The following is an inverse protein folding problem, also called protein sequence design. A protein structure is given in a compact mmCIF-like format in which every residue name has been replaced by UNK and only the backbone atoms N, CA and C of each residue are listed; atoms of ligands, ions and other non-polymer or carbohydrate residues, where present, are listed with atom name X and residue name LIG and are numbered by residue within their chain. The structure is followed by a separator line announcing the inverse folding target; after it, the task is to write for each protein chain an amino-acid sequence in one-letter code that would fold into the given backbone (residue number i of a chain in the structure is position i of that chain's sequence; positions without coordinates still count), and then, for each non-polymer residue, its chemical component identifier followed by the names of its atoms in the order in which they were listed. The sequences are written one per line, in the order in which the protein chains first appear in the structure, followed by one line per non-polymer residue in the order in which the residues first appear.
data_IF_598939440504
#
_entry.id   IF_598939440504
#
_cell.length_a   1.000
_cell.length_b   1.000
_cell.length_c   1.000
_cell.angle_alpha   90.00
_cell.angle_beta   90.00
_cell.angle_gamma   90.00
#
_symmetry.space_group_name_H-M   'P 1'
#
loop_
_entity.id
_entity.type
_entity.pdbx_description
1 polymer ?
#
# COMPACT_ATOMS: atom_id res chain seq x y z
N UNK A 1 34.83 -67.52 -2.73
CA UNK A 1 34.56 -67.69 -1.19
C UNK A 1 33.41 -66.94 -0.59
N UNK A 2 31.88 -67.27 -0.64
CA UNK A 2 31.21 -68.00 0.10
C UNK A 2 31.45 -66.68 1.67
N UNK A 3 30.20 -66.47 2.13
CA UNK A 3 28.17 -67.01 2.15
C UNK A 3 27.56 -65.82 2.75
N UNK A 4 26.32 -65.58 2.25
CA UNK A 4 25.24 -65.59 2.95
C UNK A 4 25.47 -65.79 4.48
N UNK A 5 24.25 -64.71 4.84
CA UNK A 5 22.87 -64.96 6.15
C UNK A 5 22.40 -63.80 6.89
N UNK A 6 21.28 -63.74 7.39
CA UNK A 6 20.20 -63.70 7.21
C UNK A 6 19.30 -63.39 7.88
N UNK A 7 18.02 -63.23 7.87
CA UNK A 7 16.78 -62.78 8.63
C UNK A 7 16.37 -61.97 9.76
N UNK A 8 16.14 -60.76 9.90
CA UNK A 8 14.27 -61.06 10.31
C UNK A 8 14.31 -61.34 11.70
N UNK A 9 13.31 -60.67 12.31
CA UNK A 9 12.12 -60.90 13.26
C UNK A 9 11.45 -59.87 13.42
N UNK A 10 10.27 -59.82 13.20
CA UNK A 10 8.80 -59.01 13.12
C UNK A 10 8.01 -59.34 14.72
N UNK A 11 7.69 -58.46 15.16
CA UNK A 11 6.55 -58.70 16.42
C UNK A 11 5.63 -57.38 15.95
N UNK A 12 4.50 -57.97 15.20
CA UNK A 12 3.27 -56.91 16.27
C UNK A 12 3.42 -57.44 17.67
N UNK A 13 2.86 -56.30 18.72
CA UNK A 13 1.92 -56.51 19.51
C UNK A 13 0.47 -55.50 19.46
N UNK A 14 -0.02 -55.28 19.19
CA UNK A 14 -1.11 -54.17 19.74
C UNK A 14 -2.04 -54.97 20.97
N UNK A 15 -2.15 -54.13 22.84
CA UNK A 15 -2.62 -54.52 23.37
C UNK A 15 -3.72 -53.36 23.77
N UNK A 16 -4.58 -53.20 23.83
CA UNK A 16 -5.47 -52.47 24.69
C UNK A 16 -5.29 -51.87 25.64
N UNK A 17 -5.32 -50.82 26.09
CA UNK A 17 -5.17 -50.31 27.52
C UNK A 17 -6.57 -49.33 27.94
N UNK A 18 -7.15 -49.11 28.15
CA UNK A 18 -8.28 -48.27 29.17
C UNK A 18 -8.33 -48.39 29.86
N UNK A 19 -8.01 -47.25 30.13
CA UNK A 19 -7.73 -46.84 32.33
C UNK A 19 -7.78 -44.88 31.85
N UNK A 20 -9.16 -44.12 32.97
CA UNK A 20 -8.79 -43.54 33.70
C UNK A 20 -8.80 -42.26 32.89
N UNK A 21 -10.28 -41.23 32.30
CA UNK A 21 -10.11 -39.68 31.94
C UNK A 21 -9.61 -39.52 34.14
N UNK A 22 -8.44 -38.72 33.90
CA UNK A 22 -7.93 -37.77 35.42
C UNK A 22 -7.40 -36.41 34.28
N UNK A 23 -8.45 -35.74 35.06
CA UNK A 23 -8.50 -34.05 35.13
C UNK A 23 -7.15 -33.51 35.82
N UNK A 24 -6.06 -33.55 34.29
CA UNK A 24 -4.86 -32.52 35.36
C UNK A 24 -5.02 -31.03 34.65
N UNK A 25 -5.32 -30.78 35.82
CA UNK A 25 -5.16 -29.04 35.31
C UNK A 25 -3.83 -28.61 35.57
N UNK A 26 -2.59 -28.46 34.60
CA UNK A 26 -1.92 -27.75 34.54
C UNK A 26 -1.99 -26.33 35.06
N UNK A 27 -1.72 -26.18 35.56
CA UNK A 27 -0.98 -24.64 36.01
C UNK A 27 -0.01 -24.55 35.68
N UNK A 28 0.21 -23.88 34.42
CA UNK A 28 1.12 -23.62 33.96
C UNK A 28 1.40 -21.43 34.04
N UNK A 29 1.47 -21.18 35.47
CA UNK A 29 2.07 -20.12 35.41
C UNK A 29 2.96 -19.30 34.92
N UNK A 30 2.79 -18.59 33.28
CA UNK A 30 3.39 -17.88 32.64
C UNK A 30 3.64 -16.41 33.26
N UNK A 31 4.90 -16.37 33.92
CA UNK A 31 4.84 -15.04 34.57
C UNK A 31 5.04 -14.14 33.47
N UNK A 32 3.47 -13.34 33.42
CA UNK A 32 3.31 -12.14 32.75
C UNK A 32 4.41 -10.93 33.44
N UNK A 33 5.43 -10.81 32.02
CA UNK A 33 6.16 -10.03 32.19
C UNK A 33 5.61 -8.65 32.16
N UNK A 34 5.98 -7.71 32.97
CA UNK A 34 5.75 -6.38 32.55
C UNK A 34 6.40 -5.50 31.59
N UNK A 35 5.14 -5.56 30.60
CA UNK A 35 5.33 -5.12 29.26
C UNK A 35 5.13 -3.67 29.20
N UNK A 36 5.69 -2.48 29.72
CA UNK A 36 5.27 -1.61 29.79
C UNK A 36 5.95 -0.19 30.40
N UNK A 37 7.37 -0.02 30.76
CA UNK A 37 8.07 1.15 31.31
C UNK A 37 9.05 1.16 30.58
N UNK A 38 9.93 0.55 29.61
CA UNK A 38 11.08 0.81 28.94
C UNK A 38 10.79 1.07 27.52
N UNK A 39 10.01 0.87 27.14
CA UNK A 39 9.33 1.44 25.62
C UNK A 39 9.56 3.23 25.60
N UNK A 40 9.30 3.98 26.74
CA UNK A 40 9.03 5.56 26.43
C UNK A 40 10.44 6.44 26.09
N UNK A 41 11.43 5.72 26.87
CA UNK A 41 12.72 6.78 26.68
C UNK A 41 13.32 6.69 25.53
N UNK A 42 12.77 6.41 24.33
CA UNK A 42 13.64 6.57 23.06
C UNK A 42 12.47 7.60 21.76
N UNK A 43 11.55 7.95 22.79
CA UNK A 43 10.60 9.08 22.00
C UNK A 43 10.82 10.25 22.68
N UNK A 44 12.30 10.16 22.33
CA UNK A 44 12.32 12.23 21.97
C UNK A 44 10.76 12.25 20.80
N UNK A 45 10.18 13.29 20.90
CA UNK A 45 9.48 13.45 19.60
C UNK A 45 10.30 13.63 18.61
N UNK A 46 9.57 12.32 17.63
CA UNK A 46 10.29 12.47 15.91
C UNK A 46 10.00 14.15 15.22
N UNK A 47 8.75 14.59 15.88
CA UNK A 47 8.72 15.80 15.56
C UNK A 47 9.68 17.44 16.01
N UNK A 48 10.38 17.07 17.22
CA UNK A 48 11.33 17.66 16.98
C UNK A 48 12.43 17.57 16.04
N UNK A 49 12.76 15.90 15.50
CA UNK A 49 13.89 15.73 14.65
C UNK A 49 13.48 16.23 13.25
N UNK A 50 12.38 16.84 13.25
CA UNK A 50 11.60 17.51 11.66
C UNK A 50 12.24 18.72 12.22
N UNK A 51 11.22 19.39 13.22
CA UNK A 51 11.39 21.37 13.56
C UNK A 51 12.94 21.68 13.41
N UNK A 52 13.77 20.67 13.78
CA UNK A 52 14.77 21.90 13.82
C UNK A 52 15.77 21.52 12.65
N UNK A 53 14.83 21.61 11.74
CA UNK A 53 15.51 21.63 10.29
C UNK A 53 14.80 23.22 9.83
N UNK A 54 13.95 24.19 10.31
CA UNK A 54 14.11 25.23 9.64
C UNK A 54 14.84 26.70 9.92
N UNK A 55 16.28 26.28 10.61
CA UNK A 55 16.73 27.20 10.67
C UNK A 55 18.17 27.73 10.11
N UNK A 56 18.32 26.59 8.82
CA UNK A 56 19.18 26.86 7.99
C UNK A 56 18.61 27.53 6.76
N UNK A 57 19.23 28.33 5.91
CA UNK A 57 18.80 30.00 5.45
C UNK A 57 18.09 29.20 4.12
N UNK A 58 16.81 29.87 3.95
CA UNK A 58 15.95 30.02 2.77
C UNK A 58 16.59 30.59 2.02
N UNK A 59 18.06 30.61 1.40
CA UNK A 59 17.97 30.98 -0.14
C UNK A 59 17.16 30.73 -1.38
N UNK A 60 16.32 31.86 -1.97
CA UNK A 60 15.30 31.77 -2.72
C UNK A 60 15.66 31.87 -4.17
N UNK A 61 16.70 30.32 -4.24
CA UNK A 61 16.41 29.59 -5.89
C UNK A 61 14.91 29.27 -6.25
N UNK A 62 14.42 29.73 -7.62
CA UNK A 62 12.99 29.56 -7.95
C UNK A 62 13.34 27.92 -8.77
N UNK A 63 12.59 27.49 -7.96
CA UNK A 63 12.49 25.81 -7.95
C UNK A 63 11.23 25.86 -9.31
N UNK A 64 11.60 25.70 -10.63
CA UNK A 64 10.86 25.58 -11.80
C UNK A 64 9.74 24.31 -11.59
N UNK A 65 8.70 24.92 -11.14
CA UNK A 65 7.58 23.89 -11.16
C UNK A 65 6.74 23.24 -12.59
N UNK A 66 7.75 22.22 -13.49
CA UNK A 66 7.39 21.46 -14.20
C UNK A 66 7.15 20.10 -14.07
N UNK A 67 5.78 19.16 -14.08
CA UNK A 67 5.74 18.42 -13.99
C UNK A 67 6.28 17.61 -15.30
N UNK A 68 6.68 16.51 -15.57
CA UNK A 68 7.13 15.85 -16.78
C UNK A 68 6.77 15.89 -17.66
N UNK A 69 6.45 16.76 -18.89
CA UNK A 69 6.20 16.64 -20.03
C UNK A 69 6.85 15.41 -20.87
N UNK A 70 5.93 14.13 -21.03
CA UNK A 70 6.25 13.44 -22.19
C UNK A 70 5.81 13.68 -23.51
N UNK A 71 7.00 13.93 -24.11
CA UNK A 71 7.47 14.57 -25.21
C UNK A 71 7.85 13.40 -25.93
N UNK A 72 7.43 13.07 -26.96
CA UNK A 72 7.32 11.56 -27.87
C UNK A 72 8.74 12.66 -28.97
N UNK A 73 10.02 11.81 -29.01
CA UNK A 73 10.06 12.50 -30.52
C UNK A 73 9.93 12.31 -31.94
N UNK A 74 9.65 13.31 -32.30
CA UNK A 74 9.09 13.48 -33.69
C UNK A 74 10.32 13.80 -34.64
N UNK A 75 11.12 12.88 -35.38
CA UNK A 75 12.25 13.03 -35.86
C UNK A 75 12.24 12.54 -37.55
N UNK A 76 12.39 13.01 -38.63
CA UNK A 76 12.46 12.04 -39.92
C UNK A 76 13.17 10.57 -39.96
N UNK A 77 12.61 9.86 -40.00
CA UNK A 77 13.31 8.74 -40.74
C UNK A 77 14.16 8.55 -42.19
N UNK A 78 15.64 8.92 -42.13
CA UNK A 78 16.39 8.94 -43.23
C UNK A 78 16.22 7.28 -43.78
N UNK A 79 15.65 7.42 -45.06
CA UNK A 79 15.61 6.15 -45.64
C UNK A 79 16.94 5.76 -46.30
N UNK A 80 17.60 4.43 -45.76
CA UNK A 80 18.66 3.92 -46.71
C UNK A 80 18.21 2.96 -47.53
N UNK A 81 18.56 2.63 -48.72
CA UNK A 81 17.86 1.42 -49.38
C UNK A 81 18.80 0.26 -49.28
N UNK A 82 18.36 -1.02 -49.19
CA UNK A 82 19.38 -2.20 -49.18
C UNK A 82 18.83 -2.80 -50.72
N UNK A 83 19.95 -3.50 -51.94
CA UNK A 83 19.78 -3.84 -52.83
C UNK A 83 19.31 -4.84 -52.85
N UNK A 84 18.52 -5.72 -53.93
CA UNK A 84 17.93 -6.25 -54.49
C UNK A 84 19.07 -7.48 -54.94
N UNK A 85 18.61 -8.82 -54.62
CA UNK A 85 18.30 -10.06 -55.90
C UNK A 85 17.48 -10.81 -55.41
N UNK A 86 17.02 -11.85 -56.21
CA UNK A 86 16.40 -13.02 -56.47
C UNK A 86 14.62 -13.61 -55.85
N UNK A 87 14.38 -13.61 -57.43
CA UNK A 87 13.08 -14.42 -57.60
C UNK A 87 13.07 -15.88 -56.74
N UNK A 88 12.11 -16.21 -56.61
CA UNK A 88 11.14 -17.05 -57.19
C UNK A 88 9.55 -17.45 -57.33
N UNK A 89 8.93 -17.39 -58.40
CA UNK A 89 7.57 -18.39 -58.29
C UNK A 89 6.51 -17.44 -57.86
N UNK A 90 5.67 -17.65 -58.75
CA UNK A 90 3.95 -17.76 -58.57
C UNK A 90 3.46 -18.96 -58.53
N UNK A 91 2.57 -19.40 -57.14
CA UNK A 91 1.69 -19.87 -57.48
C UNK A 91 0.47 -19.79 -56.34
N UNK A 92 -0.69 -19.60 -56.52
CA UNK A 92 -1.75 -19.97 -57.51
C UNK A 92 -2.87 -20.38 -56.46
N UNK A 93 -3.37 -19.44 -56.53
CA UNK A 93 -5.06 -19.08 -55.96
C UNK A 93 -5.37 -20.23 -54.76
N UNK A 94 -6.94 -19.62 -54.43
CA UNK A 94 -7.91 -19.22 -54.13
C UNK A 94 -8.14 -17.98 -53.37
N UNK A 95 -9.57 -17.17 -54.47
CA UNK A 95 -10.24 -16.27 -53.76
C UNK A 95 -11.30 -16.80 -53.15
N UNK A 96 -11.40 -16.61 -51.29
CA UNK A 96 -12.55 -17.11 -50.90
C UNK A 96 -13.75 -16.48 -50.98
N UNK A 97 -15.24 -16.43 -51.20
CA UNK A 97 -15.76 -15.68 -51.14
C UNK A 97 -16.39 -15.01 -50.07
N UNK A 98 -16.43 -13.70 -50.35
CA UNK A 98 -16.63 -12.37 -49.00
C UNK A 98 -18.08 -12.78 -48.74
N UNK A 99 -18.27 -13.42 -47.43
CA UNK A 99 -19.79 -13.56 -46.94
C UNK A 99 -20.40 -12.27 -46.87
N UNK A 100 -21.54 -12.18 -47.80
CA UNK A 100 -22.34 -11.54 -47.59
C UNK A 100 -23.13 -10.85 -46.17
N UNK A 101 -22.68 -9.82 -45.53
CA UNK A 101 -23.34 -9.54 -44.04
C UNK A 101 -24.60 -8.98 -44.13
N UNK A 102 -25.33 -9.70 -43.54
CA UNK A 102 -27.01 -9.64 -43.94
C UNK A 102 -26.92 -8.75 -42.29
N UNK A 103 -27.48 -7.36 -42.89
CA UNK A 103 -28.28 -6.57 -42.29
C UNK A 103 -29.01 -6.82 -41.21
N UNK A 104 -28.25 -7.22 -39.54
CA UNK A 104 -28.67 -6.80 -38.20
C UNK A 104 -29.27 -6.29 -37.80
N UNK A 105 -30.81 -6.40 -38.30
CA UNK A 105 -31.91 -5.79 -37.84
C UNK A 105 -31.62 -5.68 -36.03
N UNK A 106 -30.88 -4.68 -35.45
CA UNK A 106 -30.64 -4.00 -34.01
C UNK A 106 -32.12 -4.13 -33.28
N UNK A 107 -32.42 -4.91 -32.41
CA UNK A 107 -33.96 -4.82 -31.91
C UNK A 107 -33.74 -3.26 -30.77
N UNK A 108 -34.95 -2.82 -31.29
CA UNK A 108 -35.24 -1.07 -30.26
C UNK A 108 -35.08 -1.16 -28.78
N UNK A 109 -34.21 -1.31 -28.41
CA UNK A 109 -33.70 -1.32 -26.91
C UNK A 109 -34.40 -0.12 -26.27
N UNK A 110 -36.32 -0.34 -25.66
CA UNK A 110 -36.67 0.44 -25.15
C UNK A 110 -35.64 1.29 -24.10
N UNK A 111 -35.85 2.31 -24.05
CA UNK A 111 -35.34 2.79 -23.25
C UNK A 111 -35.86 2.90 -21.78
N UNK A 112 -34.55 1.86 -20.53
CA UNK A 112 -35.14 1.66 -19.59
C UNK A 112 -35.28 3.31 -18.89
N UNK A 113 -36.02 3.15 -18.50
CA UNK A 113 -36.28 4.57 -17.38
C UNK A 113 -35.22 4.63 -16.29
N UNK A 114 -34.72 6.10 -16.06
CA UNK A 114 -33.17 6.11 -15.36
C UNK A 114 -33.41 5.45 -13.88
N UNK A 115 -32.66 4.47 -13.63
CA UNK A 115 -32.63 4.01 -12.69
C UNK A 115 -32.26 4.84 -11.32
N UNK A 116 -33.29 5.51 -10.10
CA UNK A 116 -32.59 6.38 -9.23
C UNK A 116 -31.45 5.60 -8.66
N UNK A 117 -30.37 6.80 -8.35
CA UNK A 117 -29.03 6.49 -7.87
C UNK A 117 -29.02 5.60 -6.43
N UNK A 118 -28.53 4.91 -5.78
CA UNK A 118 -28.78 3.93 -4.41
C UNK A 118 -28.37 4.65 -3.74
N UNK A 119 -29.39 5.33 -2.86
CA UNK A 119 -29.12 6.06 -1.12
C UNK A 119 -28.56 5.48 -0.43
N UNK A 120 -27.35 5.90 -0.12
CA UNK A 120 -26.28 5.52 1.10
C UNK A 120 -26.99 5.39 2.42
N UNK A 121 -26.87 3.55 2.82
CA UNK A 121 -26.89 3.24 4.24
C UNK A 121 -25.66 3.44 4.79
N UNK A 122 -26.22 4.60 5.67
CA UNK A 122 -25.25 5.30 6.84
C UNK A 122 -25.36 4.97 8.32
N UNK A 123 -24.08 4.91 8.93
CA UNK A 123 -24.50 3.98 10.47
C UNK A 123 -22.99 4.96 11.09
N UNK A 124 -23.66 6.11 12.19
CA UNK A 124 -22.96 7.47 12.68
C UNK A 124 -23.90 8.67 13.01
N UNK A 125 -23.55 9.58 13.41
CA UNK A 125 -21.76 10.11 13.25
C UNK A 125 -21.19 8.96 14.63
N UNK A 126 -19.92 9.11 13.94
CA UNK A 126 -18.76 9.16 14.81
C UNK A 126 -17.99 10.71 14.60
N UNK A 127 -17.40 10.41 15.87
CA UNK A 127 -16.39 11.95 15.36
C UNK A 127 -14.81 11.75 15.30
N UNK A 128 -14.19 11.86 14.51
CA UNK A 128 -12.84 11.30 13.91
C UNK A 128 -12.00 12.35 14.97
N UNK A 129 -11.12 11.40 14.98
CA UNK A 129 -9.36 11.47 16.30
C UNK A 129 -8.43 11.56 14.85
N UNK A 130 -8.12 12.43 13.89
CA UNK A 130 -7.73 12.03 12.54
C UNK A 130 -6.00 12.01 12.55
N UNK A 131 -5.54 11.43 12.10
CA UNK A 131 -4.02 12.25 11.44
C UNK A 131 -3.33 11.52 10.12
N UNK A 132 -2.53 12.08 9.76
CA UNK A 132 -2.40 11.75 8.00
C UNK A 132 -0.46 10.62 7.99
N UNK A 133 -0.34 10.07 7.15
CA UNK A 133 0.59 9.13 7.18
C UNK A 133 0.67 9.62 5.39
N UNK A 134 2.24 8.95 5.52
CA UNK A 134 2.53 9.39 3.83
C UNK A 134 3.36 8.19 3.29
N UNK A 135 3.90 8.08 2.03
CA UNK A 135 4.63 7.37 1.77
C UNK A 135 5.96 8.42 1.17
N UNK A 136 7.22 8.25 2.29
CA UNK A 136 8.54 9.27 2.15
C UNK A 136 9.27 8.47 1.26
N UNK A 137 9.85 9.52 0.16
CA UNK A 137 10.95 9.17 -0.84
C UNK A 137 11.84 9.60 0.06
N UNK A 138 13.17 8.89 0.03
CA UNK A 138 14.72 9.21 0.51
C UNK A 138 15.24 9.43 -0.15
N UNK A 139 16.19 10.31 -0.16
CA UNK A 139 17.30 10.39 -1.62
C UNK A 139 18.78 10.32 -0.74
N UNK A 140 19.28 8.57 -0.69
CA UNK A 140 20.62 8.82 0.52
C UNK A 140 21.63 9.11 -0.34
N UNK A 141 22.01 9.32 -1.73
CA UNK A 141 22.93 9.94 -2.55
C UNK A 141 23.28 11.18 -1.81
N UNK A 142 21.95 12.18 -1.62
CA UNK A 142 22.28 13.47 -1.04
C UNK A 142 22.14 13.34 0.82
N UNK A 143 21.90 12.62 1.20
CA UNK A 143 21.99 12.20 2.59
C UNK A 143 23.53 12.53 3.15
N UNK A 144 24.24 13.06 3.93
CA UNK A 144 25.15 13.00 4.48
C UNK A 144 25.25 12.51 6.15
N UNK A 145 25.75 11.33 5.92
CA UNK A 145 25.82 10.42 7.45
C UNK A 145 27.24 9.71 7.61
N UNK A 146 27.28 9.97 8.19
CA UNK A 146 29.02 8.99 8.50
C UNK A 146 28.62 7.22 8.28
N UNK A 147 29.50 6.66 7.80
CA UNK A 147 29.42 4.74 7.79
C UNK A 147 28.83 4.33 9.02
N UNK A 148 29.50 4.85 10.01
CA UNK A 148 28.90 3.99 11.34
C UNK A 148 27.91 4.63 12.12
N UNK A 149 27.65 5.55 11.60
CA UNK A 149 26.06 6.58 11.75
C UNK A 149 25.25 5.48 10.60
N UNK A 150 24.93 4.64 9.76
CA UNK A 150 24.26 3.97 8.94
C UNK A 150 23.82 2.72 9.84
N UNK A 151 22.41 2.36 9.00
CA UNK A 151 21.35 1.69 9.92
C UNK A 151 21.51 0.63 8.84
N UNK A 152 20.92 -1.19 8.87
CA UNK A 152 20.18 -1.98 8.12
C UNK A 152 19.25 -1.67 8.12
N UNK A 153 18.45 -1.77 6.73
CA UNK A 153 17.09 -2.20 6.75
C UNK A 153 17.30 -3.70 6.00
N UNK A 154 16.37 -4.50 7.02
CA UNK A 154 16.45 -6.23 6.86
C UNK A 154 15.22 -6.60 7.15
N UNK A 155 15.36 -7.45 6.00
CA UNK A 155 14.63 -8.19 5.64
C UNK A 155 14.01 -9.22 6.12
N UNK A 156 13.06 -10.56 5.74
CA UNK A 156 12.60 -11.47 6.13
C UNK A 156 14.10 -12.28 6.29
N UNK A 157 13.82 -13.30 7.84
CA UNK A 157 15.36 -13.99 7.94
C UNK A 157 16.30 -13.31 8.40
N UNK A 158 16.67 -11.93 8.66
CA UNK A 158 17.47 -11.02 8.88
C UNK A 158 18.45 -10.55 7.97
N UNK A 159 18.31 -11.18 6.76
CA UNK A 159 18.67 -10.77 5.66
C UNK A 159 19.10 -8.98 5.43
N UNK A 160 20.16 -8.56 5.23
CA UNK A 160 20.50 -6.84 5.32
C UNK A 160 19.89 -6.62 3.22
N UNK A 161 19.12 -5.66 3.54
CA UNK A 161 18.34 -5.13 2.30
C UNK A 161 19.38 -4.18 1.55
N UNK A 162 19.60 -2.97 2.42
CA UNK A 162 20.22 -1.75 1.91
C UNK A 162 20.52 -1.37 3.40
N UNK A 163 21.89 -0.23 3.47
CA UNK A 163 22.34 0.09 4.43
C UNK A 163 22.07 1.85 3.88
N UNK A 164 21.40 2.75 5.09
CA UNK A 164 20.78 3.75 5.09
C UNK A 164 21.00 4.47 6.22
N UNK A 165 21.00 5.57 6.25
CA UNK A 165 21.56 6.88 7.31
C UNK A 165 19.98 6.71 8.66
N UNK A 166 20.52 7.19 9.68
CA UNK A 166 19.48 6.79 10.94
C UNK A 166 17.98 7.36 10.52
N UNK A 167 18.12 8.39 9.76
CA UNK A 167 16.85 9.68 9.64
C UNK A 167 16.05 8.68 8.36
N UNK A 168 16.54 7.81 7.68
CA UNK A 168 16.08 6.87 6.60
C UNK A 168 15.44 6.27 7.04
N UNK A 169 16.18 5.15 8.23
CA UNK A 169 15.99 3.86 8.71
C UNK A 169 14.61 4.62 9.41
N UNK A 170 14.66 6.01 10.18
CA UNK A 170 13.27 6.22 11.30
C UNK A 170 12.05 6.40 10.31
N UNK A 171 12.35 7.25 9.08
CA UNK A 171 11.19 7.56 8.20
C UNK A 171 10.78 6.33 7.41
N UNK A 172 11.36 5.41 7.35
CA UNK A 172 10.76 4.04 6.53
C UNK A 172 9.87 3.31 7.87
N UNK A 173 10.73 3.12 9.14
CA UNK A 173 10.01 2.09 10.07
C UNK A 173 8.89 3.05 10.42
N UNK A 174 8.65 4.43 10.49
CA UNK A 174 7.66 4.94 10.64
C UNK A 174 6.39 5.13 10.32
N UNK A 175 6.63 5.53 8.71
CA UNK A 175 5.61 5.37 7.71
C UNK A 175 4.99 3.61 7.37
N UNK A 176 6.20 3.00 7.59
CA UNK A 176 5.42 1.55 7.31
C UNK A 176 6.02 0.86 5.71
N UNK A 177 5.77 2.40 4.80
CA UNK A 177 6.46 2.24 3.42
C UNK A 177 7.07 3.41 2.92
N UNK A 178 8.39 3.51 2.20
CA UNK A 178 9.13 4.26 1.62
C UNK A 178 9.80 4.01 0.58
N UNK A 179 10.37 4.73 -0.24
CA UNK A 179 11.46 4.73 -1.12
C UNK A 179 12.60 5.35 -1.35
N UNK A 180 13.83 4.52 -1.10
CA UNK A 180 15.13 5.07 -1.29
C UNK A 180 15.65 5.20 -2.22
N UNK A 181 16.09 6.15 -2.56
CA UNK A 181 17.34 6.72 -3.91
C UNK A 181 18.94 6.07 -2.95
N UNK A 182 19.21 5.21 -4.13
CA UNK A 182 21.19 4.94 -3.52
C UNK A 182 21.30 4.83 -4.24
N UNK A 183 22.46 5.44 -4.98
CA UNK A 183 23.46 5.26 -6.20
C UNK A 183 22.50 5.32 -7.22
N UNK A 184 22.15 6.45 -7.47
CA UNK A 184 20.50 6.68 -8.32
C UNK A 184 19.56 5.44 -8.72
N UNK A 185 19.38 4.08 -7.99
CA UNK A 185 18.85 3.32 -7.90
C UNK A 185 17.41 3.51 -7.52
N UNK A 186 15.98 4.24 -7.30
CA UNK A 186 15.12 3.54 -6.64
C UNK A 186 15.12 2.23 -5.90
N UNK A 187 14.90 2.26 -4.49
CA UNK A 187 14.00 0.75 -3.95
C UNK A 187 13.00 1.07 -3.32
N UNK A 188 12.13 0.51 -3.71
CA UNK A 188 10.94 0.33 -2.81
C UNK A 188 10.43 -0.65 -1.47
N UNK A 189 10.22 0.03 -0.39
CA UNK A 189 10.07 -1.37 0.52
C UNK A 189 8.79 -1.01 1.25
N UNK A 190 7.88 -1.95 2.10
CA UNK A 190 7.02 -2.61 2.83
C UNK A 190 7.22 -2.72 4.27
N UNK A 191 6.96 -2.31 5.33
CA UNK A 191 7.16 -3.62 6.73
C UNK A 191 6.66 -4.46 6.29
N UNK A 192 7.22 -5.80 6.59
CA UNK A 192 6.36 -7.23 6.95
C UNK A 192 5.61 -7.44 8.14
N UNK A 193 6.80 -6.54 9.73
CA UNK A 193 6.89 -6.56 10.88
C UNK A 193 7.67 -6.89 11.36
N UNK A 194 7.45 -6.76 12.93
CA UNK A 194 8.57 -6.50 13.93
C UNK A 194 8.59 -7.97 14.65
N UNK A 195 10.18 -8.26 14.58
CA UNK A 195 10.28 -9.77 14.68
C UNK A 195 11.79 -9.50 15.98
N UNK A 196 11.85 -9.98 17.31
CA UNK A 196 13.01 -9.83 17.96
C UNK A 196 12.91 -8.04 18.45
N UNK A 197 12.20 -7.37 18.50
CA UNK A 197 11.89 -5.80 18.58
C UNK A 197 12.51 -5.17 17.02
N UNK A 198 12.78 -5.62 16.44
CA UNK A 198 13.38 -5.42 14.76
C UNK A 198 12.48 -5.04 13.64
N UNK A 199 12.14 -4.06 13.16
CA UNK A 199 11.38 -3.76 12.16
C UNK A 199 12.00 -4.76 10.40
N UNK A 200 11.20 -5.47 10.18
CA UNK A 200 11.86 -6.42 8.84
C UNK A 200 10.81 -5.83 8.01
N UNK A 201 11.29 -5.67 6.15
CA UNK A 201 11.10 -5.00 5.11
C UNK A 201 10.92 -6.41 4.21
N UNK A 202 9.49 -6.09 2.82
CA UNK A 202 10.45 -6.22 1.87
C UNK A 202 10.59 -5.20 1.00
N UNK A 203 11.34 -5.59 -0.33
CA UNK A 203 11.38 -5.02 -1.39
C UNK A 203 10.15 -5.03 -1.87
N UNK A 204 9.58 -4.07 -2.73
CA UNK A 204 8.41 -3.89 -3.28
C UNK A 204 8.79 -4.06 -5.34
N UNK A 205 8.59 -4.93 -5.84
CA UNK A 205 8.57 -5.36 -6.94
C UNK A 205 7.93 -4.17 -8.04
N UNK A 206 8.36 -3.37 -9.31
CA UNK A 206 7.87 -2.68 -9.88
C UNK A 206 6.66 -2.27 -10.68
N UNK A 207 6.23 -4.06 -10.75
CA UNK A 207 4.43 -4.25 -10.78
C UNK A 207 3.81 -4.11 -10.03
N UNK A 208 4.27 -4.37 -8.59
CA UNK A 208 3.72 -4.19 -7.81
C UNK A 208 2.64 -3.06 -7.09
N UNK A 209 2.64 -2.90 -5.84
CA UNK A 209 1.84 -1.65 -5.19
C UNK A 209 2.77 -0.61 -5.05
N UNK A 210 2.48 0.09 -6.16
CA UNK A 210 3.50 1.50 -5.92
C UNK A 210 3.57 2.51 -4.88
N UNK A 211 2.68 2.29 -4.08
CA UNK A 211 2.86 3.31 -2.56
C UNK A 211 2.63 2.04 -1.21
N UNK A 212 2.87 0.83 -1.14
CA UNK A 212 2.96 0.31 -0.48
C UNK A 212 1.76 -0.98 0.12
N UNK A 213 1.96 -2.04 0.30
CA UNK A 213 1.27 -3.05 0.65
C UNK A 213 0.59 -2.20 2.15
N UNK A 214 -0.97 -2.16 2.35
CA UNK A 214 -1.37 -2.52 4.13
C UNK A 214 -2.12 -3.99 4.04
N UNK A 215 -2.76 -4.14 5.12
CA UNK A 215 -2.93 -5.22 5.06
C UNK A 215 -3.74 -5.81 4.67
N UNK A 216 -3.93 -7.45 4.49
CA UNK A 216 -4.25 -8.55 3.76
C UNK A 216 -3.85 -8.30 2.29
N UNK A 217 -2.39 -7.71 2.02
CA UNK A 217 -1.50 -7.47 0.99
C UNK A 217 -2.67 -6.14 0.09
N UNK A 218 -3.97 -5.72 0.83
CA UNK A 218 -4.16 -4.52 -0.58
C UNK A 218 -3.16 -3.39 -0.62
N UNK A 219 -3.44 -2.73 -1.99
CA UNK A 219 -1.94 -1.37 -2.30
C UNK A 219 -2.99 -0.10 -1.83
N UNK A 220 -2.04 0.36 -1.15
CA UNK A 220 -2.57 1.94 -0.60
C UNK A 220 -3.00 2.74 -1.60
N UNK A 221 -4.04 3.44 -1.55
CA UNK A 221 -4.46 4.61 -2.54
C UNK A 221 -5.01 5.54 -1.87
N UNK A 222 -3.54 6.73 -2.48
CA UNK A 222 -3.70 8.03 -2.32
C UNK A 222 -4.92 8.69 -1.88
N UNK A 223 -5.05 9.58 -0.47
CA UNK A 223 -6.02 10.21 -0.38
C UNK A 223 -7.68 9.30 -0.41
N UNK A 224 -7.72 7.83 -0.77
CA UNK A 224 -8.41 7.60 -0.66
C UNK A 224 -8.74 6.14 0.63
N UNK A 225 -7.36 6.05 1.55
CA UNK A 225 -6.98 4.62 2.09
C UNK A 225 -7.22 5.31 3.84
N UNK A 226 -7.41 4.47 4.69
CA UNK A 226 -7.69 5.17 6.00
C UNK A 226 -6.71 3.37 6.61
N UNK A 227 -5.56 3.45 7.64
CA UNK A 227 -5.20 2.99 8.73
C UNK A 227 -6.39 3.41 9.81
N UNK A 228 -6.46 2.21 10.40
CA UNK A 228 -7.50 1.43 11.28
C UNK A 228 -7.62 0.45 12.39
N UNK A 229 -8.06 0.91 13.64
CA UNK A 229 -8.30 -0.06 14.84
C UNK A 229 -8.99 -1.22 14.01
N UNK A 230 -8.71 -2.46 13.77
CA UNK A 230 -9.25 -3.70 13.34
C UNK A 230 -9.70 -4.57 14.14
N UNK A 231 -9.71 -4.34 15.38
CA UNK A 231 -10.63 -4.88 15.99
C UNK A 231 -11.96 -4.25 16.14
N UNK A 232 -12.10 -3.14 15.46
CA UNK A 232 -13.53 -2.15 15.28
C UNK A 232 -13.92 -2.01 13.81
N UNK A 233 -13.41 -1.95 12.91
CA UNK A 233 -13.54 -2.16 11.59
C UNK A 233 -12.64 -2.91 10.60
N UNK A 234 -13.20 -3.44 9.22
CA UNK A 234 -13.16 -4.66 9.18
C UNK A 234 -11.93 -3.62 7.33
N UNK A 235 -10.96 -4.82 6.91
CA UNK A 235 -10.43 -4.09 5.77
C UNK A 235 -11.50 -4.21 4.74
N UNK A 236 -11.37 -3.25 3.72
CA UNK A 236 -12.46 -2.99 2.54
C UNK A 236 -13.94 -2.35 3.36
N UNK A 237 -14.19 -1.82 4.32
CA UNK A 237 -15.35 -1.21 5.20
C UNK A 237 -14.88 0.07 4.26
N UNK A 238 -15.59 0.81 3.98
CA UNK A 238 -15.96 2.04 3.75
C UNK A 238 -16.39 3.11 4.23
N UNK A 239 -15.47 4.35 4.52
CA UNK A 239 -16.16 5.46 5.33
C UNK A 239 -16.33 6.68 4.86
N UNK A 240 -17.45 7.10 4.76
CA UNK A 240 -17.72 8.75 4.78
C UNK A 240 -17.46 9.37 5.59
N UNK A 241 -16.83 10.59 4.87
CA UNK A 241 -16.33 11.97 6.12
C UNK A 241 -17.07 13.01 4.84
N UNK A 242 -18.02 13.25 5.08
CA UNK A 242 -18.83 14.49 4.96
C UNK A 242 -17.88 15.71 4.36
N UNK A 243 -16.97 16.25 5.24
CA UNK A 243 -15.80 17.31 5.26
C UNK A 243 -15.13 17.50 4.10
N UNK A 244 -14.61 16.17 3.33
CA UNK A 244 -13.86 16.36 2.48
C UNK A 244 -14.24 16.05 0.93
N UNK A 245 -15.70 15.70 0.59
CA UNK A 245 -16.14 16.29 -0.36
C UNK A 245 -16.16 17.46 -1.16
N UNK A 246 -16.02 17.58 -2.64
CA UNK A 246 -15.88 18.25 -3.00
C UNK A 246 -13.97 18.99 -3.02
N UNK A 247 -13.45 18.45 -2.20
CA UNK A 247 -11.98 18.77 -2.07
C UNK A 247 -11.41 18.88 -3.13
N UNK A 248 -10.17 19.64 -3.34
CA UNK A 248 -9.53 19.47 -4.60
C UNK A 248 -7.96 18.81 -4.34
N UNK A 249 -8.00 17.38 -5.30
CA UNK A 249 -7.11 16.73 -4.79
C UNK A 249 -5.93 17.17 -6.08
N UNK A 250 -4.63 16.63 -5.76
CA UNK A 250 -3.54 17.12 -6.62
C UNK A 250 -3.57 16.89 -8.17
N UNK A 251 -4.08 15.67 -8.38
CA UNK A 251 -4.37 15.35 -9.57
C UNK A 251 -5.11 15.68 -11.06
N UNK A 252 -5.92 16.92 -10.31
CA UNK A 252 -7.30 17.51 -11.01
C UNK A 252 -8.52 17.66 -10.36
N UNK A 253 -8.76 15.89 -9.83
CA UNK A 253 -9.73 15.65 -9.38
C UNK A 253 -10.21 15.72 -8.11
N UNK A 254 -11.94 15.93 -7.66
CA UNK A 254 -12.22 15.96 -6.30
C UNK A 254 -12.50 15.11 -5.56
N UNK A 255 -12.42 15.19 -4.28
CA UNK A 255 -12.41 14.06 -3.38
C UNK A 255 -14.26 14.01 -3.23
N UNK A 256 -14.22 12.55 -3.31
CA UNK A 256 -16.17 12.07 -3.61
C UNK A 256 -16.60 11.97 -1.75
N UNK A 257 -15.23 11.97 -0.47
CA UNK A 257 -15.73 12.02 0.72
C UNK A 257 -15.84 10.44 1.30
N UNK A 258 -15.38 9.46 0.43
CA UNK A 258 -15.72 8.16 0.47
C UNK A 258 -14.12 7.53 0.49
N UNK A 259 -13.97 6.88 1.56
CA UNK A 259 -12.52 6.14 1.58
C UNK A 259 -12.68 4.46 2.12
N UNK A 260 -12.12 3.69 1.91
CA UNK A 260 -11.19 2.52 2.23
C UNK A 260 -10.61 2.24 3.16
N UNK A 261 -10.59 1.07 3.68
CA UNK A 261 -10.18 0.87 5.05
C UNK A 261 -9.42 -0.61 4.02
N UNK A 262 -7.49 -0.05 4.57
CA UNK A 262 -6.97 -1.00 3.69
C UNK A 262 -5.54 -0.95 4.24
N UNK A 263 -5.57 -0.64 5.38
CA UNK A 263 -4.17 -0.78 6.24
C UNK A 263 -4.39 -0.58 7.90
N UNK A 264 -3.83 -1.09 8.61
CA UNK A 264 -3.73 -0.70 10.41
C UNK A 264 -2.31 -0.26 10.59
N UNK A 265 -2.06 1.38 11.04
CA UNK A 265 -1.19 1.84 11.65
C UNK A 265 -0.63 1.03 13.45
N UNK A 266 0.03 1.39 13.61
CA UNK A 266 0.95 0.82 15.62
C UNK A 266 0.11 1.64 16.61
N UNK A 267 -0.28 2.65 16.40
CA UNK A 267 -0.93 3.89 16.95
C UNK A 267 -1.91 4.29 16.78
N UNK A 268 -2.96 3.54 15.95
CA UNK A 268 -4.41 3.51 15.21
C UNK A 268 -5.24 2.77 16.30
N UNK A 269 -5.39 3.38 17.22
CA UNK A 269 -6.51 2.18 18.58
C UNK A 269 -7.70 3.03 18.95
N UNK A 270 -8.81 2.26 18.37
CA UNK A 270 -10.19 3.24 19.29
C UNK A 270 -11.13 3.77 18.16
N UNK A 271 -12.15 3.78 18.61
CA UNK A 271 -12.93 4.54 17.61
C UNK A 271 -12.60 5.68 16.85
N UNK A 272 -13.15 6.04 15.72
CA UNK A 272 -12.58 6.60 15.17
C UNK A 272 -11.47 7.67 15.22
N UNK A 273 -10.18 6.80 15.59
CA UNK A 273 -8.99 6.96 15.35
C UNK A 273 -8.44 6.53 13.81
N UNK A 274 -8.70 7.28 13.09
CA UNK A 274 -7.64 6.83 11.74
C UNK A 274 -6.89 7.90 11.10
N UNK A 275 -6.02 6.71 10.71
CA UNK A 275 -4.68 7.87 10.16
C UNK A 275 -5.24 7.65 8.43
N UNK A 276 -4.79 9.11 7.64
CA UNK A 276 -5.31 9.40 6.21
C UNK A 276 -3.81 9.33 5.32
N UNK A 277 -4.32 8.25 4.45
CA UNK A 277 -2.99 8.12 3.78
C UNK A 277 -2.60 9.12 2.60
N UNK A 278 -1.85 9.92 2.28
CA UNK A 278 -1.75 10.84 1.69
C UNK A 278 -0.61 10.96 0.20
N UNK A 279 -0.41 9.39 0.21
CA UNK A 279 0.87 8.99 -1.20
C UNK A 279 1.91 10.11 -0.98
N UNK A 280 2.49 10.57 -1.37
CA UNK A 280 3.80 11.36 -1.74
C UNK A 280 3.77 12.93 -0.61
N UNK A 281 2.61 13.14 -0.36
CA UNK A 281 2.29 14.18 -0.09
C UNK A 281 2.51 14.40 1.55
N UNK A 282 3.65 14.77 2.38
CA UNK A 282 3.86 14.96 3.87
C UNK A 282 2.53 15.87 4.84
N UNK A 283 2.36 15.48 6.19
CA UNK A 283 1.07 16.38 6.81
C UNK A 283 1.82 17.86 6.58
N UNK A 284 2.91 17.89 6.81
CA UNK A 284 3.71 19.64 6.72
C UNK A 284 3.67 20.25 5.57
N UNK A 285 3.49 19.51 4.20
CA UNK A 285 3.55 20.10 3.17
C UNK A 285 1.98 21.21 2.29
N UNK A 286 2.59 22.02 2.24
CA UNK A 286 0.91 22.97 1.80
C UNK A 286 0.08 22.47 1.01
N UNK A 287 0.99 22.05 0.30
CA UNK A 287 0.53 21.48 -1.33
C UNK A 287 -0.59 20.23 -0.70
N UNK A 288 -0.06 19.34 0.50
CA UNK A 288 -1.19 18.59 0.95
C UNK A 288 -2.71 19.09 1.48
N UNK A 289 -3.47 18.71 0.37
CA UNK A 289 -5.28 19.34 0.63
C UNK A 289 -6.04 18.60 2.32
N UNK A 290 -5.65 17.68 3.13
CA UNK A 290 -6.04 17.18 4.25
C UNK A 290 -5.56 18.16 5.21
N UNK A 291 -4.30 18.75 4.83
CA UNK A 291 -3.60 19.61 5.89
C UNK A 291 -4.71 20.87 6.04
N UNK A 292 -5.49 21.73 5.06
CA UNK A 292 -6.30 22.70 5.26
C UNK A 292 -8.19 21.97 6.05
N UNK A 293 -7.66 20.99 5.93
CA UNK A 293 -9.16 20.31 7.06
C UNK A 293 -8.81 20.06 8.43
N UNK A 294 -7.39 20.06 8.71
CA UNK A 294 -7.34 19.85 10.07
C UNK A 294 -6.79 18.02 10.31
N UNK A 295 -7.10 17.41 9.32
CA UNK A 295 -6.73 16.29 9.62
C UNK A 295 -5.38 15.65 10.19
N UNK A 296 -4.56 16.74 10.10
CA UNK A 296 -3.27 16.05 11.01
C UNK A 296 -3.47 16.45 12.53
N UNK A 297 -4.73 16.89 12.68
CA UNK A 297 -4.92 16.92 14.46
C UNK A 297 -6.20 16.20 14.37
N UNK A 298 -5.23 15.62 16.06
CA UNK A 298 -6.06 14.53 16.76
C UNK A 298 -7.22 14.82 17.39
N UNK A 299 -7.46 16.60 17.43
CA UNK A 299 -8.69 17.68 17.80
C UNK A 299 -9.72 17.96 17.31
N UNK A 300 -9.66 17.20 15.80
CA UNK A 300 -10.07 17.64 14.57
C UNK A 300 -11.96 17.29 15.17
N UNK A 301 -12.85 17.59 15.20
CA UNK A 301 -14.17 17.06 15.53
C UNK A 301 -14.80 16.79 14.12
N UNK A 302 -13.98 16.70 12.85
CA UNK A 302 -15.17 16.45 11.96
C UNK A 302 -15.93 15.06 12.26
N UNK A 303 -17.58 14.71 11.86
CA UNK A 303 -18.21 13.45 11.54
C UNK A 303 -17.75 12.74 10.56
N UNK A 304 -18.11 11.38 10.86
CA UNK A 304 -17.57 10.21 10.02
C UNK A 304 -18.85 9.31 10.10
N UNK A 305 -18.95 8.37 9.11
CA UNK A 305 -20.14 7.65 8.97
C UNK A 305 -20.21 6.67 7.97
N UNK A 306 -20.01 5.13 8.73
CA UNK A 306 -19.75 4.32 7.97
C UNK A 306 -20.78 3.89 6.98
N UNK A 307 -20.31 3.12 5.86
CA UNK A 307 -20.82 2.76 4.39
C UNK A 307 -21.81 1.49 4.62
N UNK A 308 -22.69 0.83 3.99
CA UNK A 308 -23.11 -0.73 3.85
C UNK A 308 -23.82 -0.22 2.79
N UNK A 309 -24.17 -2.01 1.74
CA UNK A 309 -24.86 -1.62 0.80
C UNK A 309 -24.36 -1.40 -0.93
N UNK A 310 -24.99 -0.87 -1.27
CA UNK A 310 -25.04 -1.12 -2.80
C UNK A 310 -23.54 0.02 -3.44
N UNK A 311 -23.68 1.34 -2.13
CA UNK A 311 -22.88 2.56 -2.55
C UNK A 311 -21.68 2.33 -1.63
N UNK A 312 -21.66 1.14 -0.65
CA UNK A 312 -20.26 0.98 -0.33
C UNK A 312 -19.64 -0.01 -1.72
N UNK A 313 -20.48 -0.98 -1.61
CA UNK A 313 -19.56 -2.06 -2.82
C UNK A 313 -19.51 -0.81 -4.14
N UNK A 314 -20.10 -0.32 -4.94
CA UNK A 314 -20.05 0.68 -5.70
C UNK A 314 -18.80 1.67 -5.27
N UNK A 315 -18.40 1.72 -4.20
CA UNK A 315 -17.15 2.71 -3.83
C UNK A 315 -15.70 1.65 -4.01
N UNK A 316 -15.80 0.35 -3.56
CA UNK A 316 -15.04 -0.93 -3.25
C UNK A 316 -14.35 -0.65 -4.96
N UNK A 317 -15.44 -0.80 -5.62
CA UNK A 317 -15.32 -1.46 -7.53
C UNK A 317 -14.51 -0.11 -8.01
N UNK A 318 -15.11 1.06 -7.66
CA UNK A 318 -14.58 2.30 -8.31
C UNK A 318 -12.98 2.64 -8.04
N UNK A 319 -12.62 2.13 -6.52
CA UNK A 319 -11.52 2.11 -6.49
C UNK A 319 -10.49 0.68 -6.65
N UNK A 320 -11.38 0.09 -6.98
CA UNK A 320 -10.52 -1.11 -7.33
C UNK A 320 -9.94 -1.95 -6.15
N UNK A 321 -10.46 -1.69 -5.29
CA UNK A 321 -10.04 -2.77 -4.02
C UNK A 321 -9.96 -4.07 -4.23
N UNK A 322 -9.03 -5.14 -3.82
CA UNK A 322 -8.03 -4.84 -2.63
C UNK A 322 -6.58 -3.79 -3.69
N UNK A 323 -6.91 -3.99 -5.16
CA UNK A 323 -5.52 -3.47 -5.92
C UNK A 323 -6.17 -1.74 -5.88
N UNK A 324 -5.19 -1.30 -6.72
CA UNK A 324 -5.34 0.66 -7.38
C UNK A 324 -6.09 0.38 -8.86
N UNK A 325 -7.11 1.53 -8.68
CA UNK A 325 -6.98 1.69 -9.96
C UNK A 325 -6.15 2.21 -11.10
N UNK A 326 -6.51 1.51 -12.11
CA UNK A 326 -5.77 1.58 -13.43
C UNK A 326 -5.30 3.06 -13.86
N UNK A 327 -4.50 3.74 -13.71
CA UNK A 327 -4.21 4.91 -14.28
C UNK A 327 -4.81 4.93 -15.77
N UNK A 328 -5.29 6.07 -16.13
CA UNK A 328 -5.87 6.75 -17.09
C UNK A 328 -4.77 7.00 -18.38
#
# INVERSE_FOLDING_TARGET
MQKKILRHLIFLSAVLGMVACGNMEANIEHPVGSWDENSRQFEKPLQELYANEESEEVMTEEVPSQAPKTTLPVGPATVSSPETPAKPKESGGKETPKPEIKPEVKPDVAAEDPKEDPKPVLSGPGVLKPTVYYFAVLNEDKNKCADDAKRDLHGAGGKVLLKVCAKTWAACSLQGSCAVIQKGKTHTFNIIGRFEGQERFFEIEEDGCRYGYGVNSSCLDPFYTLAADLTIYKPGEVIYVPAVVGLQLPDGTKHNGYFVIRDKGRGIVGRGRFDFYTGYYSWLDNANPFKKLGLGDVKTNIPYFRVTGDVAKGVLERRAYPDLPRSK
#
